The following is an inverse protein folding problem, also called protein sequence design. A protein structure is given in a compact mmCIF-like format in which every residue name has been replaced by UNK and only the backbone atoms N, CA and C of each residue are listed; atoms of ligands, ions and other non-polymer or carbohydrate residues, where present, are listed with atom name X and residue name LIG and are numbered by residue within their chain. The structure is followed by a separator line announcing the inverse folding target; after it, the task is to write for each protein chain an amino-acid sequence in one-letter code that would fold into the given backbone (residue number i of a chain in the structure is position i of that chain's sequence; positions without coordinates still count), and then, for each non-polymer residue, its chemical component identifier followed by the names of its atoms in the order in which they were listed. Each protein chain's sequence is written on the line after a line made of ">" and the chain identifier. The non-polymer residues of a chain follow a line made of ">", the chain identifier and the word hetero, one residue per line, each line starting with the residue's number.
data_IF_982997563238
#
_entry.id   IF_982997563238
#
_cell.length_a   1.000
_cell.length_b   1.000
_cell.length_c   1.000
_cell.angle_alpha   90.00
_cell.angle_beta   90.00
_cell.angle_gamma   90.00
#
_symmetry.space_group_name_H-M   'P 1'
#
loop_
_entity.id
_entity.type
_entity.pdbx_description
1 polymer ?
#
# COMPACT_ATOMS: atom_id res chain seq x y z
N UNK A 1 16.71 -16.74 -12.81
CA UNK A 1 17.77 -16.82 -13.64
C UNK A 1 18.39 -15.58 -14.24
N UNK A 2 18.42 -14.35 -14.21
CA UNK A 2 18.92 -13.32 -14.33
C UNK A 2 19.12 -12.54 -13.17
N UNK A 3 18.98 -13.06 -11.97
CA UNK A 3 19.04 -12.51 -10.80
C UNK A 3 20.62 -12.77 -10.12
N UNK A 4 20.92 -14.29 -10.41
CA UNK A 4 21.96 -14.41 -10.40
C UNK A 4 22.95 -14.24 -10.65
N UNK A 5 22.69 -13.87 -12.35
CA UNK A 5 23.96 -13.01 -13.07
C UNK A 5 24.51 -11.36 -12.62
N UNK A 6 23.44 -10.98 -12.07
CA UNK A 6 23.35 -9.84 -11.40
C UNK A 6 24.26 -9.66 -10.11
N UNK A 7 23.75 -10.29 -9.29
CA UNK A 7 24.56 -11.26 -8.05
C UNK A 7 25.98 -11.21 -8.12
N UNK A 8 26.61 -12.08 -9.40
CA UNK A 8 28.30 -11.71 -9.61
C UNK A 8 29.09 -10.68 -10.39
N UNK A 9 28.08 -9.74 -10.60
CA UNK A 9 28.85 -8.67 -10.84
C UNK A 9 29.23 -7.60 -9.38
N UNK A 10 30.19 -6.70 -9.89
CA UNK A 10 30.52 -5.60 -9.09
C UNK A 10 29.68 -5.07 -8.40
N UNK A 11 28.58 -5.19 -8.62
CA UNK A 11 27.20 -3.88 -8.54
C UNK A 11 26.80 -4.31 -7.09
N UNK A 12 26.93 -2.94 -6.33
CA UNK A 12 26.25 -2.88 -5.12
C UNK A 12 24.92 -3.43 -5.41
N UNK A 13 24.23 -4.12 -4.13
CA UNK A 13 22.46 -4.62 -4.35
C UNK A 13 22.12 -3.38 -3.96
N UNK A 14 22.38 -2.03 -3.45
CA UNK A 14 21.50 -0.98 -3.92
C UNK A 14 21.39 -0.69 -4.90
N UNK A 15 22.18 -0.87 -6.02
CA UNK A 15 22.35 -0.05 -7.29
C UNK A 15 21.16 -0.81 -8.15
N UNK A 16 21.13 -2.42 -7.67
CA UNK A 16 20.24 -3.28 -8.33
C UNK A 16 18.86 -3.03 -8.42
N UNK A 17 18.21 -2.70 -6.67
CA UNK A 17 17.02 -2.28 -6.26
C UNK A 17 16.90 -1.15 -6.91
N UNK A 18 17.68 -0.07 -6.47
CA UNK A 18 17.65 1.24 -7.25
C UNK A 18 17.08 1.68 -8.64
N UNK A 19 17.94 1.06 -9.11
CA UNK A 19 17.60 0.43 -10.98
C UNK A 19 16.44 -0.03 -11.81
N UNK A 20 16.11 -1.63 -10.87
CA UNK A 20 14.45 -1.68 -10.44
C UNK A 20 14.00 -1.19 -10.39
N UNK A 21 13.43 0.01 -9.21
CA UNK A 21 12.97 0.90 -8.90
C UNK A 21 12.19 1.83 -10.12
N UNK A 22 13.72 2.39 -11.09
CA UNK A 22 13.99 3.45 -11.45
C UNK A 22 13.09 3.12 -12.77
N UNK A 23 13.65 1.82 -13.37
CA UNK A 23 13.24 0.85 -14.55
C UNK A 23 11.62 1.19 -14.80
N UNK A 24 10.63 0.79 -13.20
CA UNK A 24 9.17 0.71 -13.31
C UNK A 24 8.71 2.53 -13.11
N UNK A 25 9.35 2.82 -12.71
CA UNK A 25 9.05 4.79 -12.36
C UNK A 25 8.96 5.09 -13.99
N UNK A 26 10.32 4.45 -14.98
CA UNK A 26 10.25 5.00 -16.09
C UNK A 26 8.95 4.56 -16.82
N UNK A 27 8.36 3.43 -16.86
CA UNK A 27 7.66 2.71 -17.46
C UNK A 27 6.41 3.58 -17.19
N UNK A 28 6.09 3.46 -16.14
CA UNK A 28 5.06 4.73 -15.38
C UNK A 28 5.01 5.80 -15.95
N UNK A 29 5.77 6.40 -15.97
CA UNK A 29 6.12 7.78 -16.79
C UNK A 29 5.62 7.86 -17.99
N UNK A 30 5.49 7.01 -18.73
CA UNK A 30 4.88 7.23 -19.96
C UNK A 30 3.62 7.22 -20.33
N UNK A 31 2.79 6.59 -19.38
CA UNK A 31 1.53 6.76 -19.80
C UNK A 31 1.13 8.54 -18.76
N UNK A 32 1.45 8.49 -17.41
CA UNK A 32 1.50 9.65 -16.80
C UNK A 32 1.95 11.01 -18.36
N UNK A 33 2.78 11.09 -18.76
CA UNK A 33 3.43 12.14 -19.77
C UNK A 33 1.81 11.95 -21.01
N UNK A 34 1.35 11.24 -21.39
CA UNK A 34 -0.01 11.22 -22.06
C UNK A 34 -1.20 11.73 -21.20
N UNK A 35 -0.68 11.43 -20.20
CA UNK A 35 -1.96 12.69 -19.27
C UNK A 35 -1.59 13.63 -19.53
N UNK A 36 -0.50 14.22 -19.25
CA UNK A 36 -0.27 15.67 -19.05
C UNK A 36 -0.69 16.41 -20.77
N UNK A 37 -0.84 15.70 -21.66
CA UNK A 37 -1.28 16.30 -22.68
C UNK A 37 -3.08 17.00 -22.23
N UNK A 38 -3.56 15.94 -21.52
CA UNK A 38 -4.97 16.26 -20.84
C UNK A 38 -5.95 17.55 -20.61
N UNK A 39 -4.78 18.20 -19.53
CA UNK A 39 -5.33 19.76 -19.58
C UNK A 39 -4.82 20.54 -20.67
N UNK A 40 -4.30 20.35 -21.41
CA UNK A 40 -3.77 21.44 -23.00
C UNK A 40 -5.02 20.85 -23.71
N UNK A 41 -5.71 19.95 -23.63
CA UNK A 41 -6.64 20.01 -24.67
C UNK A 41 -8.05 20.48 -24.43
N UNK A 42 -8.65 19.90 -22.71
CA UNK A 42 -9.51 20.79 -22.08
C UNK A 42 -9.47 22.21 -22.34
N UNK A 43 -8.31 22.63 -22.08
CA UNK A 43 -8.31 24.14 -21.86
C UNK A 43 -9.09 24.64 -23.63
N UNK A 44 -8.55 24.30 -24.96
CA UNK A 44 -9.27 24.09 -25.83
C UNK A 44 -10.88 24.54 -26.34
N UNK A 45 -11.65 23.65 -24.90
CA UNK A 45 -12.75 23.64 -25.06
C UNK A 45 -13.16 24.05 -23.67
N UNK A 46 -12.82 24.82 -23.07
CA UNK A 46 -13.21 25.79 -21.39
C UNK A 46 -12.46 25.58 -20.62
N UNK A 47 -12.86 26.48 -19.78
CA UNK A 47 -11.86 27.36 -19.16
C UNK A 47 -11.12 26.27 -17.39
N UNK A 48 -9.84 25.56 -17.83
CA UNK A 48 -9.58 24.97 -16.93
C UNK A 48 -8.14 25.40 -16.54
N UNK A 49 -8.11 25.51 -14.84
CA UNK A 49 -7.14 25.91 -14.27
C UNK A 49 -5.69 25.30 -14.33
N UNK A 50 -5.02 25.53 -15.20
CA UNK A 50 -3.79 25.00 -15.50
C UNK A 50 -2.61 24.54 -14.06
N UNK A 51 -2.60 25.01 -13.51
CA UNK A 51 -1.77 24.69 -12.06
C UNK A 51 -2.39 23.80 -10.73
N UNK A 52 -3.82 23.60 -11.56
CA UNK A 52 -4.59 22.89 -10.03
C UNK A 52 -4.35 21.23 -10.89
N UNK A 53 -4.49 21.46 -12.36
CA UNK A 53 -4.64 19.95 -13.13
C UNK A 53 -3.20 19.21 -13.07
N UNK A 54 -2.13 20.04 -13.45
CA UNK A 54 -0.46 19.95 -13.16
C UNK A 54 -0.14 19.66 -12.25
N UNK A 55 -0.76 19.82 -10.61
CA UNK A 55 -0.76 19.72 -9.23
C UNK A 55 -1.42 18.50 -9.17
N UNK A 56 -2.14 18.33 -9.53
CA UNK A 56 -3.13 16.76 -9.79
C UNK A 56 -2.20 15.52 -9.87
N UNK A 57 -2.07 15.97 -11.35
CA UNK A 57 -1.51 15.02 -12.15
C UNK A 57 0.18 14.65 -11.33
N UNK A 58 0.92 15.30 -11.17
CA UNK A 58 2.47 15.29 -9.94
C UNK A 58 1.92 14.63 -8.98
N UNK A 59 0.64 14.78 -8.31
CA UNK A 59 0.63 13.91 -6.99
C UNK A 59 0.12 12.40 -7.11
N UNK A 60 -1.04 12.39 -8.45
CA UNK A 60 -0.91 11.06 -8.92
C UNK A 60 0.82 10.23 -9.17
N UNK A 61 1.57 10.79 -9.87
CA UNK A 61 2.37 10.45 -10.05
C UNK A 61 3.31 10.08 -8.98
N UNK A 62 3.49 10.77 -8.25
CA UNK A 62 4.35 10.78 -6.66
C UNK A 62 3.54 9.40 -5.85
N UNK A 63 1.78 9.22 -6.00
CA UNK A 63 1.35 8.27 -5.57
C UNK A 63 1.85 7.15 -6.34
N UNK A 64 1.77 6.85 -7.54
CA UNK A 64 2.23 6.29 -8.53
C UNK A 64 3.85 5.07 -7.90
N UNK A 65 4.30 5.88 -7.68
CA UNK A 65 6.15 5.96 -7.19
C UNK A 65 6.05 5.45 -5.73
N UNK A 66 4.78 5.57 -4.71
CA UNK A 66 4.82 4.98 -3.40
C UNK A 66 4.45 3.39 -3.74
N UNK A 67 3.45 3.65 -4.56
CA UNK A 67 2.67 2.19 -4.85
C UNK A 67 3.72 1.12 -5.38
N UNK A 68 4.60 1.63 -6.04
CA UNK A 68 5.78 1.19 -7.36
C UNK A 68 6.54 0.77 -5.89
N UNK A 69 7.32 1.29 -4.69
CA UNK A 69 8.19 1.11 -3.59
C UNK A 69 7.89 -0.07 -2.98
N UNK A 70 6.64 0.20 -2.58
CA UNK A 70 5.10 -0.52 -1.88
C UNK A 70 5.60 -2.20 -2.47
N UNK A 71 5.27 -2.35 -3.80
CA UNK A 71 5.35 -3.71 -4.56
C UNK A 71 6.81 -3.92 -5.04
N UNK A 72 7.72 -3.21 -4.92
CA UNK A 72 9.04 -4.01 -4.93
C UNK A 72 9.44 -4.40 -3.75
N UNK A 73 9.00 -3.88 -2.48
CA UNK A 73 9.48 -4.22 -1.25
C UNK A 73 8.49 -6.02 -1.13
N UNK A 74 7.41 -6.07 -0.93
CA UNK A 74 6.69 -7.22 -0.92
C UNK A 74 7.40 -7.81 -2.22
N UNK A 75 7.79 -7.64 -3.16
CA UNK A 75 8.23 -8.62 -3.76
C UNK A 75 9.36 -9.07 -3.42
N UNK A 76 10.24 -8.32 -2.94
CA UNK A 76 11.27 -8.99 -2.66
C UNK A 76 11.16 -9.82 -1.23
N UNK A 77 10.19 -9.97 -0.56
CA UNK A 77 9.91 -11.01 0.15
C UNK A 77 9.17 -11.75 0.31
N UNK A 78 9.31 -12.58 -1.31
CA UNK A 78 8.39 -13.60 -1.52
C UNK A 78 9.47 -14.41 -2.75
N UNK A 79 9.84 -15.77 -3.31
CA UNK A 79 10.42 -16.58 -4.40
C UNK A 79 9.60 -16.53 -5.21
N UNK A 80 8.23 -16.26 -5.11
CA UNK A 80 7.18 -16.61 -6.53
C UNK A 80 6.82 -15.45 -6.58
N UNK A 81 6.57 -14.86 -8.04
CA UNK A 81 5.68 -13.71 -8.54
C UNK A 81 4.58 -13.68 -8.38
N UNK A 82 4.29 -14.69 -8.49
CA UNK A 82 2.10 -15.04 -8.19
C UNK A 82 1.84 -14.33 -6.88
N UNK A 83 2.18 -15.11 -5.89
CA UNK A 83 2.12 -14.75 -4.49
C UNK A 83 2.47 -13.31 -4.61
N UNK A 84 3.68 -12.52 -4.56
CA UNK A 84 3.87 -11.35 -4.37
C UNK A 84 2.71 -10.55 -5.06
N UNK A 85 2.47 -10.74 -6.50
CA UNK A 85 1.22 -9.71 -7.27
C UNK A 85 0.16 -9.74 -6.30
N UNK A 86 -0.47 -11.24 -5.83
CA UNK A 86 -1.38 -11.24 -4.58
C UNK A 86 -1.40 -10.60 -3.37
N UNK A 87 -0.16 -10.76 -3.06
CA UNK A 87 -0.23 -9.70 -1.67
C UNK A 87 0.19 -7.93 -1.81
N UNK A 88 1.19 -7.73 -2.24
CA UNK A 88 1.17 -6.22 -3.20
C UNK A 88 -0.20 -5.95 -3.55
N UNK A 89 -1.17 -6.51 -4.38
CA UNK A 89 -2.65 -6.13 -4.75
C UNK A 89 -3.45 -6.05 -3.19
N UNK A 90 -3.52 -6.97 -2.61
CA UNK A 90 -4.12 -6.94 -1.63
C UNK A 90 -3.92 -5.96 -0.68
N UNK A 91 -2.67 -5.58 -0.26
CA UNK A 91 -2.30 -4.58 0.56
C UNK A 91 -2.63 -3.04 0.14
N UNK A 92 -2.43 -3.28 -1.16
CA UNK A 92 -2.81 -1.77 -2.06
C UNK A 92 -4.47 -1.47 -1.92
N UNK A 93 -5.39 -2.64 -2.15
CA UNK A 93 -6.44 -2.19 -2.16
C UNK A 93 -7.06 -2.27 -0.52
N UNK A 94 -6.16 -2.77 0.23
CA UNK A 94 -6.75 -2.46 1.86
C UNK A 94 -6.42 -1.08 2.23
N UNK A 95 -5.13 -0.69 1.69
CA UNK A 95 -4.92 0.95 2.15
C UNK A 95 -6.35 1.54 1.22
N UNK A 96 -5.95 1.60 0.08
CA UNK A 96 -7.05 2.29 -0.56
C UNK A 96 -8.83 2.26 0.04
N UNK A 97 -9.02 1.12 0.05
CA UNK A 97 -10.54 0.65 0.57
C UNK A 97 -10.30 1.46 1.91
N UNK A 98 -9.25 1.63 2.70
CA UNK A 98 -9.29 2.37 4.14
C UNK A 98 -9.97 3.91 4.00
N UNK A 99 -9.95 4.66 3.51
CA UNK A 99 -10.52 6.31 2.88
C UNK A 99 -12.20 5.70 2.79
N UNK A 100 -12.32 5.14 2.26
CA UNK A 100 -13.83 4.41 1.57
C UNK A 100 -14.06 3.93 2.46
N UNK A 101 -13.72 2.98 3.67
CA UNK A 101 -14.54 2.33 4.30
C UNK A 101 -14.90 3.46 5.90
N UNK A 102 -13.93 4.73 6.33
CA UNK A 102 -13.89 5.49 7.25
C UNK A 102 -15.42 6.40 6.86
N UNK A 103 -15.88 6.84 5.60
CA UNK A 103 -16.74 7.24 5.05
C UNK A 103 -18.18 6.81 4.95
N UNK A 104 -18.06 5.56 4.90
CA UNK A 104 -19.46 4.34 4.83
C UNK A 104 -19.61 4.07 6.60
N UNK A 105 -19.05 3.84 6.97
CA UNK A 105 -19.09 2.96 8.56
C UNK A 105 -19.21 4.16 9.50
N UNK A 106 -20.28 4.07 10.08
CA UNK A 106 -20.49 4.99 11.32
C UNK A 106 -20.00 4.53 12.50
N UNK A 107 -18.81 5.71 13.00
CA UNK A 107 -17.87 6.20 13.74
C UNK A 107 -18.39 5.31 15.46
N UNK A 108 -18.97 3.86 15.21
CA UNK A 108 -19.37 2.94 16.67
C UNK A 108 -17.91 2.64 17.12
N UNK A 109 -17.41 2.41 18.02
CA UNK A 109 -16.59 1.79 19.04
C UNK A 109 -16.26 0.61 18.08
N UNK A 110 -17.82 -0.48 18.10
CA UNK A 110 -17.87 -1.96 17.50
C UNK A 110 -17.26 -1.82 16.16
N UNK A 111 -17.81 -0.68 15.07
CA UNK A 111 -17.64 -0.48 13.74
C UNK A 111 -15.94 -0.53 13.60
N UNK A 112 -15.21 0.27 14.88
CA UNK A 112 -13.97 0.48 14.81
C UNK A 112 -13.05 -0.70 14.98
N UNK A 113 -13.57 -1.31 16.03
CA UNK A 113 -13.03 -2.81 16.79
C UNK A 113 -12.86 -3.81 15.46
N UNK A 114 -14.15 -3.51 14.70
CA UNK A 114 -14.15 -4.62 13.45
C UNK A 114 -13.17 -4.70 12.73
N UNK A 115 -13.07 -3.54 11.96
CA UNK A 115 -11.62 -2.82 11.15
C UNK A 115 -10.71 -2.95 11.30
N UNK A 116 -10.04 -2.47 13.26
CA UNK A 116 -8.82 -2.85 13.68
C UNK A 116 -9.05 -4.31 13.55
N UNK A 117 -9.48 -4.98 14.17
CA UNK A 117 -8.88 -6.80 14.16
C UNK A 117 -9.04 -7.21 12.82
N UNK A 118 -9.87 -6.95 11.66
CA UNK A 118 -9.56 -7.28 10.30
C UNK A 118 -7.82 -7.00 9.73
N UNK A 119 -7.91 -5.79 10.05
CA UNK A 119 -6.12 -5.30 9.66
C UNK A 119 -4.91 -6.40 10.25
N UNK A 120 -4.95 -6.42 11.76
CA UNK A 120 -4.30 -6.86 12.87
C UNK A 120 -4.54 -8.46 11.85
N UNK A 121 -5.31 -9.56 11.40
CA UNK A 121 -5.69 -10.49 10.86
C UNK A 121 -4.88 -10.42 9.37
N UNK A 122 -4.97 -9.70 8.89
CA UNK A 122 -4.56 -9.15 7.26
C UNK A 122 -3.12 -8.94 7.69
N UNK A 123 -2.65 -8.56 8.31
CA UNK A 123 -1.49 -8.51 8.74
C UNK A 123 -0.09 -10.24 9.45
N UNK A 124 -0.77 -10.24 10.29
CA UNK A 124 -1.04 -12.26 10.50
C UNK A 124 -0.54 -12.62 9.16
N UNK A 125 -1.58 -12.45 8.42
CA UNK A 125 -1.64 -13.72 7.41
C UNK A 125 -0.46 -13.14 6.08
N UNK A 126 0.22 -11.86 6.34
CA UNK A 126 0.70 -11.20 5.47
C UNK A 126 2.27 -12.32 5.91
N UNK A 127 2.49 -11.76 7.07
CA UNK A 127 3.65 -12.25 7.79
C UNK A 127 3.85 -13.97 7.36
N UNK A 128 2.60 -14.59 8.11
CA UNK A 128 3.21 -15.96 7.70
C UNK A 128 3.31 -15.95 6.44
N UNK A 129 2.75 -15.66 5.09
CA UNK A 129 3.17 -16.02 3.91
C UNK A 129 4.48 -15.79 3.72
N UNK A 130 4.96 -14.83 4.45
CA UNK A 130 6.38 -13.94 4.20
C UNK A 130 7.38 -14.74 4.73
N UNK A 131 7.72 -15.04 6.42
CA UNK A 131 8.66 -15.80 7.28
C UNK A 131 7.84 -16.86 7.42
N UNK A 132 7.06 -17.98 6.73
CA UNK A 132 6.75 -18.98 6.95
C UNK A 132 6.80 -19.43 8.66
N UNK A 133 6.47 -18.87 9.81
CA UNK A 133 6.84 -19.71 10.86
C UNK A 133 5.28 -19.07 11.27
N UNK A 134 4.70 -20.38 11.19
CA UNK A 134 3.55 -20.05 11.85
C UNK A 134 3.25 -19.72 13.40
N UNK A 135 4.06 -19.96 13.93
CA UNK A 135 4.24 -19.40 15.31
C UNK A 135 3.97 -18.12 15.62
N UNK A 136 5.06 -16.93 15.14
CA UNK A 136 5.28 -15.81 15.32
C UNK A 136 3.77 -15.45 14.27
N UNK A 137 2.88 -15.99 13.44
CA UNK A 137 1.92 -15.46 12.84
C UNK A 137 0.79 -15.59 13.73
N UNK A 138 0.36 -16.65 14.46
CA UNK A 138 -0.28 -16.88 15.38
C UNK A 138 0.00 -16.16 16.57
N UNK A 139 1.10 -15.78 17.55
CA UNK A 139 1.32 -14.72 18.55
C UNK A 139 0.56 -13.46 18.38
N UNK A 140 1.46 -12.68 16.80
CA UNK A 140 0.78 -11.85 16.55
C UNK A 140 -0.28 -11.33 16.61
N UNK A 141 -1.29 -12.23 15.85
CA UNK A 141 -3.22 -12.48 15.78
C UNK A 141 -3.60 -12.60 17.18
N UNK A 142 -2.96 -13.43 18.06
CA UNK A 142 -3.85 -13.68 19.69
C UNK A 142 -3.08 -11.91 20.01
N UNK A 143 -2.24 -11.92 20.13
CA UNK A 143 -1.53 -10.77 20.58
C UNK A 143 -2.35 -9.47 20.76
N UNK A 144 -2.52 -9.32 19.11
CA UNK A 144 -2.75 -8.33 18.68
C UNK A 144 -4.48 -8.21 19.03
N UNK A 145 -5.47 -8.86 18.91
CA UNK A 145 -6.71 -8.93 19.08
C UNK A 145 -6.90 -9.50 19.97
N UNK A 146 -6.14 -9.60 21.62
CA UNK A 146 -5.92 -9.49 22.78
C UNK A 146 -6.43 -8.16 23.16
N UNK A 147 -5.30 -7.94 22.64
CA UNK A 147 -4.90 -6.17 23.05
C UNK A 147 -6.11 -5.26 22.91
N UNK A 148 -6.19 -5.41 21.50
CA UNK A 148 -7.90 -4.74 20.71
C UNK A 148 -8.97 -5.03 21.35
N UNK A 149 -9.10 -6.45 22.00
CA UNK A 149 -10.44 -6.55 23.14
C UNK A 149 -10.32 -5.93 24.31
N UNK A 150 -9.21 -6.55 25.11
CA UNK A 150 -9.22 -5.45 26.09
C UNK A 150 -9.24 -4.11 26.21
N UNK A 151 -8.40 -3.22 25.24
CA UNK A 151 -9.13 -1.46 24.53
C UNK A 151 -10.58 -1.61 24.52
N UNK A 152 -11.31 -2.68 23.57
CA UNK A 152 -12.85 -2.56 23.52
C UNK A 152 -13.31 -2.72 24.74
N UNK A 153 -13.17 -3.12 25.48
CA UNK A 153 -14.05 -3.71 26.99
C UNK A 153 -13.25 -2.94 27.93
N UNK A 154 -12.07 -2.26 28.34
CA UNK A 154 -11.39 -1.39 29.40
C UNK A 154 -11.81 0.34 29.01
N UNK A 155 -11.85 0.73 27.83
CA UNK A 155 -12.21 1.97 27.21
C UNK A 155 -12.54 1.98 25.73
N UNK A 156 -13.99 1.73 25.31
CA UNK A 156 -14.40 1.87 24.07
C UNK A 156 -14.26 3.38 23.56
N UNK A 157 -14.39 4.64 24.55
CA UNK A 157 -14.52 5.74 24.04
C UNK A 157 -12.66 5.80 23.36
N UNK A 158 -12.13 5.12 23.77
CA UNK A 158 -10.65 5.27 22.64
C UNK A 158 -10.61 4.59 21.35
N UNK A 159 -11.72 3.90 20.60
CA UNK A 159 -11.86 3.27 19.79
C UNK A 159 -12.74 4.10 19.17
N UNK A 160 -13.46 4.92 19.74
CA UNK A 160 -14.29 5.90 18.90
C UNK A 160 -13.48 6.84 18.12
N UNK A 161 -13.70 7.35 17.17
CA UNK A 161 -12.97 7.76 16.19
C UNK A 161 -11.46 7.76 15.43
N UNK A 162 -11.04 6.81 16.48
CA UNK A 162 -9.56 6.29 16.10
C UNK A 162 -9.59 6.09 14.68
N UNK A 163 -10.17 5.44 13.63
CA UNK A 163 -9.88 5.39 12.14
C UNK A 163 -10.19 6.69 11.58
N UNK A 164 -10.51 7.94 11.88
CA UNK A 164 -10.54 9.24 11.27
C UNK A 164 -8.91 9.43 12.04
N UNK A 165 -7.84 9.22 12.72
CA UNK A 165 -6.57 9.70 13.31
C UNK A 165 -5.59 8.98 12.50
N UNK A 166 -5.74 7.66 11.86
CA UNK A 166 -5.34 7.27 10.64
C UNK A 166 -4.57 7.54 9.49
#
# INVERSE_FOLDING_TARGET
>A
KTDQLLLTSPLSVTDIVVGKFLGMVAIFAIPVLIICLYPLIMRAYGEVSMPMSYTAILGFFLLGCSNIAIGLFLSSLTESPVIAAVITFGALFICYMMNSLTSILSQTAATSFMIIAVLILGVAVVIYSVVKNTFLAVIIGIVGEGVLAAIYFLKSTLLEGAIQKI
#
